data_IF_434414430789
#
_entry.id   IF_434414430789
#
_cell.length_a   1.000
_cell.length_b   1.000
_cell.length_c   1.000
_cell.angle_alpha   90.00
_cell.angle_beta   90.00
_cell.angle_gamma   90.00
#
_symmetry.space_group_name_H-M   'P 1'
#
loop_
_entity.id
_entity.type
_entity.pdbx_description
1 polymer ?
#
# COMPACT_ATOMS: atom_id res chain seq x y z
N UNK A 1 -17.23 3.75 -5.96
CA UNK A 1 -16.67 3.52 -5.17
C UNK A 1 -15.13 4.00 -5.23
N UNK A 2 -14.63 4.93 -4.64
CA UNK A 2 -13.63 4.84 -4.11
C UNK A 2 -11.88 4.35 -4.20
N UNK A 3 -11.40 4.37 -5.33
CA UNK A 3 -10.45 3.18 -5.45
C UNK A 3 -9.52 2.59 -4.12
N UNK A 4 -9.17 3.40 -3.30
CA UNK A 4 -8.56 4.24 -2.00
C UNK A 4 -9.55 2.24 -1.30
N UNK A 5 -10.45 2.94 -1.39
CA UNK A 5 -11.80 1.94 -0.11
C UNK A 5 -11.56 0.41 -1.04
N UNK A 6 -11.69 0.27 -2.41
CA UNK A 6 -11.31 -1.05 -2.98
C UNK A 6 -9.91 -1.57 -2.49
N UNK A 7 -8.96 -0.70 -2.77
CA UNK A 7 -7.62 -1.16 -1.93
C UNK A 7 -7.82 -1.57 -0.97
N UNK A 8 -8.21 -0.94 0.45
CA UNK A 8 -8.28 -1.01 1.72
C UNK A 8 -8.94 -2.57 1.75
N UNK A 9 -10.49 -2.47 1.26
CA UNK A 9 -11.07 -4.03 1.63
C UNK A 9 -10.37 -5.23 1.32
N UNK A 10 -9.13 -5.19 0.41
CA UNK A 10 -8.46 -6.15 -0.17
C UNK A 10 -7.59 -6.46 0.60
N UNK A 11 -6.55 -5.40 0.99
CA UNK A 11 -5.31 -5.80 1.96
C UNK A 11 -6.01 -6.47 3.20
N UNK A 12 -7.06 -5.46 3.90
CA UNK A 12 -7.65 -6.22 4.96
C UNK A 12 -8.25 -7.59 4.76
N UNK A 13 -8.63 -8.24 3.60
CA UNK A 13 -9.10 -9.53 3.53
C UNK A 13 -8.16 -10.67 3.15
N UNK A 14 -6.39 -10.23 2.76
CA UNK A 14 -5.40 -10.78 1.95
C UNK A 14 -4.33 -10.36 3.08
N UNK A 15 -4.01 -9.64 3.38
CA UNK A 15 -2.63 -9.14 4.09
C UNK A 15 -2.68 -8.97 5.69
N UNK A 16 -1.64 -9.91 6.48
CA UNK A 16 -2.11 -10.38 7.48
C UNK A 16 -0.93 -9.26 8.98
N UNK A 17 -1.78 -7.80 8.26
CA UNK A 17 -2.03 -7.16 9.20
C UNK A 17 -2.66 -5.83 8.80
N UNK A 18 -3.41 -4.90 9.84
CA UNK A 18 -3.90 -3.59 9.46
C UNK A 18 -3.63 -2.85 8.71
N UNK A 19 -4.35 -2.25 7.52
CA UNK A 19 -4.48 -1.32 6.81
C UNK A 19 -5.26 0.38 7.46
N UNK A 20 -4.89 1.28 7.38
CA UNK A 20 -5.30 2.73 7.87
C UNK A 20 -4.73 3.85 6.12
N UNK A 21 -6.04 4.92 6.49
CA UNK A 21 -5.78 5.96 5.69
C UNK A 21 -4.88 7.32 6.60
N UNK A 22 -5.46 6.88 7.89
CA UNK A 22 -4.76 8.23 8.90
C UNK A 22 -3.60 7.52 9.32
N UNK A 23 -2.81 8.13 9.96
CA UNK A 23 -1.87 7.42 10.83
C UNK A 23 -2.71 6.87 12.82
N UNK A 24 -2.27 5.95 12.83
CA UNK A 24 -3.56 5.36 14.20
C UNK A 24 -2.86 6.14 15.58
N UNK A 25 -4.03 6.22 16.00
CA UNK A 25 -3.92 6.79 17.43
C UNK A 25 -2.93 6.18 18.86
N UNK A 26 -3.44 4.61 18.39
CA UNK A 26 -2.63 4.05 19.35
C UNK A 26 -1.86 2.95 17.86
N UNK A 27 -1.15 2.90 17.49
CA UNK A 27 -0.64 1.67 16.04
C UNK A 27 -0.33 0.36 17.09
N UNK A 28 -0.91 -0.30 16.22
CA UNK A 28 -0.30 -1.43 16.26
C UNK A 28 1.13 -2.28 15.82
N UNK A 29 1.81 -2.80 16.54
CA UNK A 29 3.04 -3.33 16.09
C UNK A 29 3.46 -3.38 14.72
N UNK A 30 2.75 -3.80 13.44
CA UNK A 30 2.97 -3.87 12.51
C UNK A 30 1.69 -3.57 11.60
N UNK A 31 1.52 -2.89 10.43
CA UNK A 31 0.37 -1.68 10.22
C UNK A 31 0.78 -1.29 8.51
N UNK A 32 -0.20 -0.94 7.85
CA UNK A 32 0.44 -0.60 6.61
C UNK A 32 -0.64 0.67 6.69
N UNK A 33 0.04 2.07 6.44
CA UNK A 33 -0.62 2.87 5.70
C UNK A 33 -0.94 3.48 3.97
N UNK A 34 -1.85 3.49 3.74
CA UNK A 34 -2.57 3.93 2.31
C UNK A 34 -2.19 5.46 1.96
N UNK A 35 -1.70 6.13 1.23
CA UNK A 35 -1.80 7.57 0.91
C UNK A 35 -1.67 7.64 -0.70
N UNK A 36 -3.08 7.82 -1.24
CA UNK A 36 -2.89 8.04 -2.81
C UNK A 36 -1.85 9.35 -2.83
N UNK A 37 -1.29 9.65 -3.67
CA UNK A 37 -0.37 10.57 -3.98
C UNK A 37 -0.70 11.30 -5.48
N UNK A 38 -1.25 10.78 -6.12
CA UNK A 38 -2.04 11.25 -7.29
C UNK A 38 -2.97 10.24 -8.25
N UNK A 39 -3.11 11.24 -8.85
CA UNK A 39 -4.18 10.15 -10.15
C UNK A 39 -4.44 11.04 -11.04
N UNK A 40 -4.97 10.69 -12.56
CA UNK A 40 -5.24 10.53 -13.91
C UNK A 40 -5.74 9.68 -14.56
N UNK A 41 -5.15 9.69 -15.97
CA UNK A 41 -6.19 9.26 -17.12
C UNK A 41 -5.29 9.13 -18.34
N UNK A 42 -4.61 7.35 -18.39
CA UNK A 42 -3.98 7.21 -19.28
C UNK A 42 -4.72 5.99 -20.58
N UNK A 43 -5.02 6.30 -21.91
CA UNK A 43 -5.40 5.38 -22.58
C UNK A 43 -7.04 5.21 -22.42
N UNK A 44 -7.86 6.78 -21.78
CA UNK A 44 -9.12 6.56 -21.20
C UNK A 44 -9.32 6.03 -19.87
N UNK A 45 -8.41 4.98 -18.94
CA UNK A 45 -8.60 4.51 -18.39
C UNK A 45 -8.01 5.78 -17.23
N UNK A 46 -8.28 5.49 -15.91
CA UNK A 46 -8.08 6.44 -14.81
C UNK A 46 -7.05 5.46 -14.18
N UNK A 47 -5.88 6.24 -13.77
CA UNK A 47 -5.26 5.45 -12.93
C UNK A 47 -4.60 6.40 -11.63
N UNK A 48 -3.94 5.46 -10.45
CA UNK A 48 -4.13 6.20 -9.75
C UNK A 48 -2.51 5.81 -8.99
N UNK A 49 -1.93 6.72 -8.60
CA UNK A 49 -0.75 6.08 -8.11
C UNK A 49 -0.55 6.26 -6.27
N UNK A 50 -0.22 5.11 -5.92
CA UNK A 50 -0.49 5.07 -4.15
C UNK A 50 0.66 4.50 -3.80
N UNK A 51 1.08 5.17 -2.68
CA UNK A 51 2.20 4.79 -1.64
C UNK A 51 1.61 3.68 -0.04
N UNK A 52 2.47 2.78 -0.40
CA UNK A 52 2.06 2.07 0.95
C UNK A 52 2.90 1.86 1.83
N UNK A 53 2.81 2.41 3.07
CA UNK A 53 4.14 2.71 4.13
C UNK A 53 3.57 1.44 4.91
N UNK A 54 4.77 0.59 4.87
CA UNK A 54 5.08 -0.57 5.93
C UNK A 54 5.29 -0.80 6.84
N UNK A 55 4.92 -0.27 8.26
CA UNK A 55 5.46 -0.11 9.14
C UNK A 55 5.72 -1.25 10.54
N UNK A 56 6.58 -1.67 11.00
CA UNK A 56 7.12 -2.67 11.69
C UNK A 56 7.65 -2.27 12.92
N UNK A 57 7.94 -2.85 14.08
CA UNK A 57 8.51 -2.65 15.23
C UNK A 57 10.10 -2.96 15.14
N UNK A 58 10.70 -3.47 14.19
CA UNK A 58 12.23 -3.34 13.96
C UNK A 58 11.82 -3.11 11.89
N UNK A 59 13.62 -2.95 11.81
CA UNK A 59 13.34 -3.02 9.78
C UNK A 59 13.51 -3.90 9.81
N UNK A 60 13.73 -5.44 9.70
CA UNK A 60 13.19 -6.76 9.49
C UNK A 60 11.37 -7.06 9.48
N UNK A 61 10.95 -6.32 10.93
CA UNK A 61 9.29 -6.39 10.61
C UNK A 61 9.03 -5.50 9.21
N UNK A 62 9.27 -4.44 8.95
CA UNK A 62 9.02 -3.28 7.68
C UNK A 62 9.51 -4.13 6.85
N UNK A 63 10.72 -5.16 6.86
CA UNK A 63 10.58 -5.16 5.11
C UNK A 63 10.10 -6.99 4.81
N UNK A 64 9.67 -7.42 6.30
CA UNK A 64 8.49 -8.72 5.34
C UNK A 64 7.35 -8.42 5.54
N UNK A 65 6.67 -6.98 6.11
CA UNK A 65 5.17 -6.69 5.87
C UNK A 65 5.33 -5.84 4.02
N UNK A 66 6.64 -5.63 4.01
CA UNK A 66 6.22 -4.53 2.15
C UNK A 66 6.11 -5.77 1.21
N UNK A 67 7.24 -6.84 1.71
CA UNK A 67 7.20 -8.06 1.21
C UNK A 67 5.65 -8.58 0.65
N UNK A 68 5.29 -8.71 1.78
CA UNK A 68 4.01 -9.29 1.89
C UNK A 68 3.07 -8.36 0.73
N UNK A 69 3.17 -6.99 1.51
CA UNK A 69 2.15 -6.09 0.79
C UNK A 69 1.86 -6.31 -0.87
N UNK A 70 3.45 -6.28 -1.18
CA UNK A 70 3.71 -6.04 -2.32
C UNK A 70 3.24 -7.32 -3.57
N UNK A 71 3.42 -8.70 -3.09
CA UNK A 71 2.41 -9.91 -2.97
C UNK A 71 0.81 -9.47 -3.45
N UNK A 72 0.67 -9.45 -2.25
CA UNK A 72 -0.85 -9.14 -2.14
C UNK A 72 -1.19 -8.00 -3.23
N UNK A 73 -0.73 -7.20 -3.50
CA UNK A 73 -1.13 -5.97 -4.42
C UNK A 73 -1.01 -6.79 -5.77
N UNK A 74 -0.29 -6.95 -5.86
CA UNK A 74 -0.20 -7.69 -7.31
C UNK A 74 -1.09 -9.02 -7.74
N UNK A 75 -1.80 -9.92 -6.96
CA UNK A 75 -2.47 -10.15 -6.89
C UNK A 75 -4.06 -9.78 -6.97
N UNK A 76 -3.90 -8.32 -6.57
CA UNK A 76 -5.08 -7.53 -6.50
C UNK A 76 -6.01 -7.20 -7.97
N UNK A 77 -5.20 -7.44 -9.06
CA UNK A 77 -5.31 -7.49 -10.13
C UNK A 77 -6.59 -8.09 -10.83
N UNK A 78 -6.31 -9.55 -9.93
CA UNK A 78 -7.62 -10.37 -10.48
C UNK A 78 -8.95 -9.87 -10.14
N UNK A 79 -9.42 -8.79 -9.36
CA UNK A 79 -10.82 -7.89 -9.27
C UNK A 79 -10.66 -7.57 -10.31
N UNK A 80 -12.18 -7.76 -10.90
CA UNK A 80 -12.87 -6.99 -12.08
C UNK A 80 -12.49 -5.24 -12.29
N UNK A 81 -12.74 -4.69 -11.16
CA UNK A 81 -12.47 -3.16 -10.68
C UNK A 81 -11.00 -2.83 -11.46
N UNK A 82 -10.39 -3.78 -11.42
CA UNK A 82 -8.40 -3.23 -11.40
C UNK A 82 -8.44 -3.80 -13.01
N UNK A 83 -7.61 -3.29 -13.75
CA UNK A 83 -7.25 -3.37 -14.69
C UNK A 83 -5.82 -3.65 -14.63
N UNK A 84 -4.98 -3.29 -14.22
CA UNK A 84 -3.13 -3.10 -13.87
C UNK A 84 -3.11 -2.88 -12.33
N UNK A 85 -1.45 -3.89 -11.97
CA UNK A 85 -1.28 -3.17 -10.88
C UNK A 85 0.24 -3.57 -11.43
N UNK A 86 1.13 -1.90 -11.06
CA UNK A 86 2.24 -1.53 -11.99
C UNK A 86 3.10 -1.22 -10.51
N UNK A 87 4.35 -2.26 -9.98
CA UNK A 87 5.40 -1.34 -8.92
C UNK A 87 5.98 -0.17 -9.95
N UNK A 88 6.04 0.86 -9.14
CA UNK A 88 6.67 2.31 -9.57
C UNK A 88 7.50 2.32 -8.84
N UNK A 89 8.14 2.11 -7.23
CA UNK A 89 9.73 2.23 -6.28
C UNK A 89 8.93 1.49 -5.46
N UNK A 90 10.34 1.45 -4.65
CA UNK A 90 10.06 0.67 -3.54
C UNK A 90 11.33 0.37 -2.58
N UNK A 91 11.44 1.22 -1.45
CA UNK A 91 12.71 1.53 -0.67
C UNK A 91 12.55 1.50 0.55
N UNK A 92 13.80 1.41 1.34
CA UNK A 92 13.58 1.84 2.66
C UNK A 92 13.27 3.23 2.92
N UNK A 93 12.14 3.75 4.05
CA UNK A 93 11.51 4.71 4.06
C UNK A 93 11.71 5.24 5.45
N UNK A 94 12.57 4.48 6.62
CA UNK A 94 12.59 4.64 8.33
C UNK A 94 12.70 6.27 8.74
N UNK A 95 12.08 6.75 9.10
CA UNK A 95 12.27 8.31 10.36
C UNK A 95 13.05 7.24 11.12
N UNK A 96 14.22 8.18 10.42
CA UNK A 96 15.28 8.35 11.62
C UNK A 96 14.78 8.67 13.27
N UNK A 97 14.92 10.10 12.94
CA UNK A 97 14.16 11.16 14.06
C UNK A 97 13.50 10.30 15.34
N UNK A 98 12.10 9.69 14.64
CA UNK A 98 11.34 9.34 15.80
C UNK A 98 11.44 7.40 15.57
N UNK A 99 12.80 7.32 14.93
CA UNK A 99 13.23 5.42 14.91
C UNK A 99 11.85 4.67 14.66
N UNK A 100 11.30 5.34 14.15
CA UNK A 100 10.17 4.37 12.65
C UNK A 100 10.46 3.58 12.06
N UNK A 101 10.63 2.24 11.66
CA UNK A 101 11.09 0.96 10.86
C UNK A 101 9.61 1.00 10.01
N UNK A 102 10.19 1.58 8.69
CA UNK A 102 8.60 1.36 7.85
C UNK A 102 9.52 1.45 6.50
N UNK A 103 8.73 0.71 5.40
CA UNK A 103 9.39 0.82 4.01
C UNK A 103 8.55 1.33 3.06
N UNK A 104 8.27 2.02 1.81
CA UNK A 104 7.53 2.21 1.32
C UNK A 104 7.80 1.83 0.22
N UNK A 105 6.37 1.19 -0.49
CA UNK A 105 6.13 1.05 -1.82
C UNK A 105 5.13 1.72 -2.58
N UNK A 106 5.64 2.34 -4.29
CA UNK A 106 4.86 3.14 -4.64
C UNK A 106 4.37 1.87 -6.27
N UNK A 107 2.98 2.16 -6.11
CA UNK A 107 1.83 1.08 -7.09
C UNK A 107 1.38 2.35 -8.14
N UNK A 108 1.56 2.05 -9.16
CA UNK A 108 0.45 2.86 -10.35
C UNK A 108 -0.72 1.55 -10.37
N UNK A 109 -1.93 1.74 -10.14
CA UNK A 109 -3.03 1.15 -10.25
C UNK A 109 -3.80 1.65 -10.84
N UNK A 110 -4.22 0.73 -12.26
CA UNK A 110 -5.15 1.35 -13.05
C UNK A 110 -6.64 0.32 -13.36
N UNK A 111 -7.60 1.28 -13.26
CA UNK A 111 -8.80 1.05 -12.79
C UNK A 111 -10.02 1.26 -13.84
N UNK A 112 -10.86 0.49 -13.81
CA UNK A 112 -12.26 1.22 -14.06
C UNK A 112 -13.52 2.19 -13.55
#
# INVERSE_FOLDING_TARGET
>A
MLIEVIIKQYLDEHLDAPSFFDYPTNPPRRFVLIDRTSGGENEQLPNSTVAFQSYGASKFEAMVLNDDLKKVLKNMAELKEISKVSLNADYNFTDLERKQHRYQAVFDIYHY
#
